data_IF_059147190571
#
_entry.id   IF_059147190571
#
_cell.length_a   1.000
_cell.length_b   1.000
_cell.length_c   1.000
_cell.angle_alpha   90.00
_cell.angle_beta   90.00
_cell.angle_gamma   90.00
#
_symmetry.space_group_name_H-M   'P 1'
#
loop_
_entity.id
_entity.type
_entity.pdbx_description
1 polymer ?
#
# COMPACT_ATOMS: atom_id res chain seq x y z
N UNK A 1 46.53 -50.55 0.85
CA UNK A 1 45.44 -50.59 -0.55
C UNK A 1 43.95 -50.64 -0.39
N UNK A 2 43.74 -51.74 -0.35
CA UNK A 2 41.81 -51.76 -0.25
C UNK A 2 40.72 -50.59 0.14
N UNK A 3 41.16 -49.79 1.18
CA UNK A 3 40.49 -48.77 1.61
C UNK A 3 40.41 -47.67 0.67
N UNK A 4 41.91 -47.13 -0.48
CA UNK A 4 41.45 -46.51 -0.99
C UNK A 4 40.97 -46.95 -2.11
N UNK A 5 40.72 -48.22 -2.79
CA UNK A 5 39.33 -48.85 -3.68
C UNK A 5 38.55 -48.55 -3.58
N UNK A 6 37.99 -48.86 -2.63
CA UNK A 6 36.80 -49.01 -1.45
C UNK A 6 36.52 -47.52 -1.48
N UNK A 7 37.57 -46.28 -1.20
CA UNK A 7 36.69 -44.87 -1.24
C UNK A 7 36.62 -44.44 -3.07
N UNK A 8 37.03 -45.00 -3.55
CA UNK A 8 37.45 -45.17 -5.61
C UNK A 8 35.82 -45.44 -6.07
N UNK A 9 35.62 -46.62 -5.34
CA UNK A 9 34.47 -47.09 -5.72
C UNK A 9 32.95 -46.36 -5.37
N UNK A 10 33.17 -45.93 -3.76
CA UNK A 10 32.16 -45.25 -3.20
C UNK A 10 32.20 -43.80 -3.78
N UNK A 11 32.90 -42.77 -4.45
CA UNK A 11 33.00 -42.11 -5.50
C UNK A 11 32.21 -42.28 -6.43
N UNK A 12 32.83 -43.69 -7.03
CA UNK A 12 31.86 -43.53 -8.24
C UNK A 12 30.86 -43.88 -8.44
N UNK A 13 30.28 -44.25 -6.96
CA UNK A 13 28.66 -44.94 -6.86
C UNK A 13 27.84 -43.52 -6.45
N UNK A 14 28.57 -42.61 -6.05
CA UNK A 14 27.78 -41.20 -5.54
C UNK A 14 28.07 -40.11 -6.86
N UNK A 15 28.96 -40.35 -7.80
CA UNK A 15 28.64 -39.78 -9.22
C UNK A 15 28.31 -40.05 -9.97
N UNK A 16 27.60 -41.23 -10.32
CA UNK A 16 26.15 -42.13 -10.65
C UNK A 16 25.22 -41.77 -10.28
N UNK A 17 25.08 -41.82 -8.83
CA UNK A 17 23.66 -41.48 -8.18
C UNK A 17 23.67 -39.27 -8.64
N UNK A 18 24.60 -38.83 -8.45
CA UNK A 18 24.11 -37.48 -8.82
C UNK A 18 23.66 -37.27 -10.53
N UNK A 19 24.37 -38.31 -11.43
CA UNK A 19 23.66 -37.80 -12.60
C UNK A 19 22.98 -37.99 -13.07
N UNK A 20 22.08 -39.36 -12.29
CA UNK A 20 21.07 -40.01 -12.19
C UNK A 20 20.06 -39.04 -11.39
N UNK A 21 19.99 -38.00 -10.97
CA UNK A 21 19.44 -37.05 -9.93
C UNK A 21 19.34 -35.83 -10.75
N UNK A 22 20.72 -35.82 -11.37
CA UNK A 22 20.56 -34.51 -12.20
C UNK A 22 19.67 -34.68 -13.77
N UNK A 23 19.62 -35.83 -14.54
CA UNK A 23 18.95 -36.25 -15.20
C UNK A 23 17.53 -36.09 -14.78
N UNK A 24 16.72 -36.76 -13.56
CA UNK A 24 15.48 -36.68 -12.99
C UNK A 24 15.17 -35.64 -13.05
N UNK A 25 15.77 -34.76 -12.34
CA UNK A 25 15.81 -33.03 -12.16
C UNK A 25 15.55 -32.39 -13.37
N UNK A 26 16.13 -32.57 -14.54
CA UNK A 26 15.69 -32.11 -15.58
C UNK A 26 14.81 -32.68 -16.64
N UNK A 27 14.04 -33.78 -16.21
CA UNK A 27 12.90 -34.40 -16.84
C UNK A 27 11.98 -33.47 -15.86
N UNK A 28 11.60 -32.84 -14.45
CA UNK A 28 10.57 -32.63 -14.09
C UNK A 28 10.62 -31.01 -14.21
N UNK A 29 11.33 -30.65 -14.38
CA UNK A 29 11.81 -29.01 -14.56
C UNK A 29 10.80 -29.23 -16.68
N UNK A 30 11.24 -29.86 -17.15
CA UNK A 30 10.32 -30.21 -18.59
C UNK A 30 9.07 -30.87 -18.33
N UNK A 31 8.70 -31.41 -17.49
CA UNK A 31 6.97 -31.85 -17.28
C UNK A 31 6.42 -30.45 -16.46
N UNK A 32 7.45 -29.62 -15.34
CA UNK A 32 6.76 -28.42 -15.11
C UNK A 32 6.20 -27.64 -15.92
N UNK A 33 7.34 -27.15 -17.12
CA UNK A 33 7.30 -26.09 -18.36
C UNK A 33 6.32 -26.50 -19.23
N UNK A 34 6.33 -27.54 -19.50
CA UNK A 34 5.33 -28.53 -20.43
C UNK A 34 3.41 -28.42 -19.80
N UNK A 35 3.89 -28.02 -18.56
CA UNK A 35 2.18 -27.83 -17.57
C UNK A 35 2.34 -26.50 -17.52
N UNK A 36 2.77 -25.88 -17.52
CA UNK A 36 2.92 -24.55 -17.61
C UNK A 36 2.40 -23.70 -18.93
N UNK A 37 2.47 -24.52 -19.98
CA UNK A 37 2.55 -24.70 -21.68
C UNK A 37 0.86 -24.54 -22.28
N UNK A 38 0.68 -25.60 -21.43
CA UNK A 38 -0.95 -26.26 -21.29
C UNK A 38 -1.94 -25.66 -20.98
N UNK A 39 -1.72 -25.11 -19.48
CA UNK A 39 -2.72 -24.42 -19.36
C UNK A 39 -3.11 -22.77 -19.64
N UNK A 40 -2.39 -22.76 -20.54
CA UNK A 40 -2.27 -20.86 -21.28
C UNK A 40 -3.26 -20.85 -22.81
N UNK A 41 -4.15 -21.80 -23.08
CA UNK A 41 -4.65 -21.48 -24.07
C UNK A 41 -5.95 -21.18 -24.15
N UNK A 42 -6.99 -20.66 -22.99
CA UNK A 42 -8.00 -20.63 -22.43
C UNK A 42 -8.00 -19.37 -22.21
N UNK A 43 -7.15 -18.19 -21.68
CA UNK A 43 -7.74 -16.80 -20.96
C UNK A 43 -7.22 -15.89 -22.17
N UNK A 44 -8.33 -14.89 -22.71
CA UNK A 44 -7.98 -13.92 -23.68
C UNK A 44 -7.20 -12.88 -23.06
N UNK A 45 -7.44 -12.64 -22.15
CA UNK A 45 -6.32 -11.96 -21.16
C UNK A 45 -5.09 -12.05 -21.22
N UNK A 46 -4.57 -12.85 -20.99
CA UNK A 46 -2.93 -13.33 -21.56
C UNK A 46 -2.54 -13.00 -22.26
N UNK A 47 -2.86 -12.75 -23.53
CA UNK A 47 -2.77 -12.23 -25.31
C UNK A 47 -2.47 -10.45 -25.20
N UNK A 48 -3.00 -9.99 -24.26
CA UNK A 48 -3.25 -8.56 -23.59
C UNK A 48 -1.90 -8.07 -23.24
N UNK A 49 -1.45 -9.35 -22.35
CA UNK A 49 -0.87 -8.72 -21.24
C UNK A 49 0.93 -9.18 -21.91
N UNK A 50 0.49 -10.20 -23.19
CA UNK A 50 1.72 -10.51 -23.97
C UNK A 50 2.16 -9.56 -25.13
N UNK A 51 1.09 -9.10 -25.72
CA UNK A 51 1.25 -7.26 -26.57
C UNK A 51 2.22 -6.25 -25.74
N UNK A 52 1.84 -6.21 -24.08
CA UNK A 52 2.08 -4.94 -23.40
C UNK A 52 3.41 -5.44 -23.18
N UNK A 53 3.94 -6.31 -23.29
CA UNK A 53 5.55 -7.28 -22.80
C UNK A 53 6.20 -7.25 -23.65
N UNK A 54 5.53 -7.11 -25.12
CA UNK A 54 6.64 -7.10 -26.09
C UNK A 54 6.49 -5.59 -26.62
N UNK A 55 6.19 -4.72 -25.89
CA UNK A 55 5.97 -3.20 -25.64
C UNK A 55 7.02 -2.58 -24.44
N UNK A 56 7.03 -3.18 -23.95
CA UNK A 56 7.71 -3.12 -22.76
C UNK A 56 8.76 -4.08 -22.55
N UNK A 57 10.04 -4.43 -22.74
CA UNK A 57 10.73 -5.57 -22.97
C UNK A 57 11.46 -5.85 -21.55
N UNK A 58 12.23 -4.70 -20.79
CA UNK A 58 12.78 -4.22 -19.34
C UNK A 58 12.00 -5.02 -18.16
N UNK A 59 10.43 -4.61 -18.38
CA UNK A 59 9.35 -4.99 -17.82
C UNK A 59 9.27 -6.33 -17.41
N UNK A 60 9.78 -7.17 -18.19
CA UNK A 60 9.69 -8.92 -18.59
C UNK A 60 11.06 -9.20 -17.80
N UNK A 61 12.26 -8.77 -18.33
CA UNK A 61 13.28 -8.74 -17.55
C UNK A 61 13.89 -8.88 -16.01
N UNK A 62 12.26 -7.40 -15.86
CA UNK A 62 12.60 -7.25 -14.29
C UNK A 62 11.84 -8.16 -13.65
N UNK A 63 10.85 -8.62 -14.01
CA UNK A 63 9.77 -9.28 -13.19
C UNK A 63 10.15 -11.53 -13.25
N UNK A 64 11.07 -11.52 -14.40
CA UNK A 64 11.32 -13.06 -14.88
C UNK A 64 12.67 -13.13 -13.72
N UNK A 65 13.80 -12.38 -13.50
CA UNK A 65 14.73 -12.30 -12.72
C UNK A 65 14.35 -12.53 -11.08
N UNK A 66 13.48 -11.97 -10.56
CA UNK A 66 12.85 -12.55 -9.25
C UNK A 66 12.30 -13.73 -9.30
N UNK A 67 11.94 -14.68 -9.84
CA UNK A 67 11.34 -15.94 -9.98
C UNK A 67 12.71 -16.65 -9.38
N UNK A 68 14.10 -16.25 -9.76
CA UNK A 68 15.65 -16.86 -9.50
C UNK A 68 16.40 -17.08 -8.43
N UNK A 69 16.07 -15.49 -7.85
CA UNK A 69 16.52 -15.24 -6.65
C UNK A 69 15.58 -15.67 -5.47
N UNK A 70 13.76 -16.18 -5.46
CA UNK A 70 13.35 -16.59 -4.40
C UNK A 70 13.79 -18.33 -4.28
N UNK A 71 14.16 -19.14 -5.19
CA UNK A 71 14.33 -20.51 -5.19
C UNK A 71 16.01 -20.75 -4.45
N UNK A 72 16.40 -20.09 -4.30
CA UNK A 72 18.05 -20.03 -3.98
C UNK A 72 17.85 -19.48 -2.57
N UNK A 73 17.38 -18.57 -2.38
CA UNK A 73 17.00 -18.66 -0.67
C UNK A 73 16.07 -19.71 0.11
N UNK A 74 15.34 -20.38 -0.38
CA UNK A 74 14.99 -21.57 0.43
C UNK A 74 15.50 -22.69 0.45
N UNK A 75 16.35 -22.85 0.16
CA UNK A 75 17.41 -24.35 0.30
C UNK A 75 18.61 -24.32 1.43
N UNK A 76 18.52 -23.18 1.84
CA UNK A 76 20.03 -23.14 3.01
C UNK A 76 19.41 -22.74 4.45
N UNK A 77 18.74 -23.53 5.04
CA UNK A 77 18.19 -23.49 6.72
C UNK A 77 17.78 -24.96 7.32
N UNK A 78 18.92 -25.45 6.78
CA UNK A 78 19.23 -26.74 7.86
C UNK A 78 20.68 -27.14 7.57
N UNK A 79 21.71 -26.95 8.57
CA UNK A 79 22.35 -27.66 9.24
C UNK A 79 23.99 -26.95 9.96
N UNK A 80 23.91 -26.99 11.06
CA UNK A 80 24.90 -27.63 12.42
C UNK A 80 25.74 -25.97 12.55
N UNK A 81 25.62 -26.02 14.09
CA UNK A 81 26.69 -25.27 15.21
C UNK A 81 28.49 -25.40 15.03
N UNK A 82 29.27 -24.40 15.73
CA UNK A 82 30.29 -24.78 15.90
C UNK A 82 31.31 -24.48 14.84
N UNK A 83 32.17 -23.36 14.90
CA UNK A 83 33.49 -23.32 14.96
C UNK A 83 33.59 -21.80 15.09
N UNK A 84 34.89 -21.00 15.97
CA UNK A 84 35.07 -19.84 15.95
C UNK A 84 35.95 -19.29 14.92
N UNK A 85 36.68 -18.22 15.09
CA UNK A 85 37.93 -17.18 14.77
C UNK A 85 37.32 -16.65 13.43
N UNK A 86 38.19 -15.42 13.71
CA UNK A 86 38.61 -14.24 12.93
C UNK A 86 37.61 -13.63 11.87
N UNK A 87 37.22 -12.37 12.34
CA UNK A 87 36.85 -11.44 12.01
C UNK A 87 36.82 -10.56 13.08
N UNK A 88 37.24 -10.44 13.77
CA UNK A 88 37.32 -9.39 15.07
C UNK A 88 38.40 -8.37 15.09
N UNK A 89 38.96 -8.38 14.29
CA UNK A 89 40.05 -7.47 13.80
C UNK A 89 40.82 -6.14 13.33
N UNK A 90 39.14 -5.92 13.01
CA UNK A 90 39.37 -4.27 12.70
C UNK A 90 37.99 -3.25 13.03
N UNK A 91 37.44 -3.48 14.14
CA UNK A 91 36.91 -2.27 14.68
C UNK A 91 37.64 -1.66 16.27
N UNK A 92 38.49 -1.71 16.77
CA UNK A 92 38.92 -1.54 18.40
C UNK A 92 40.30 -0.46 17.38
N UNK A 93 39.26 0.66 17.59
CA UNK A 93 40.48 2.06 17.63
C UNK A 93 39.68 3.06 17.52
N UNK A 94 38.80 3.35 17.71
CA UNK A 94 38.61 4.59 17.88
C UNK A 94 37.46 5.03 19.54
N UNK A 95 37.92 4.24 20.65
CA UNK A 95 37.92 4.67 22.28
C UNK A 95 38.74 4.65 22.94
N UNK A 96 38.90 5.96 22.83
CA UNK A 96 40.45 6.72 23.76
C UNK A 96 40.56 7.98 23.47
N UNK A 97 39.72 8.85 24.49
CA UNK A 97 39.89 10.53 25.24
C UNK A 97 38.60 10.87 25.44
N UNK A 98 37.67 10.25 26.26
CA UNK A 98 36.97 11.04 27.23
C UNK A 98 38.03 10.88 28.64
N UNK A 99 38.11 12.24 28.74
CA UNK A 99 38.58 12.57 29.95
C UNK A 99 37.17 12.37 30.87
N UNK A 100 37.28 12.33 31.84
CA UNK A 100 36.27 11.88 32.82
C UNK A 100 36.78 13.37 33.56
N UNK A 101 36.03 14.90 33.43
CA UNK A 101 36.71 15.98 34.41
C UNK A 101 35.04 15.83 34.82
N UNK A 102 35.19 15.99 36.38
CA UNK A 102 33.82 15.35 36.88
C UNK A 102 33.65 17.27 37.51
N UNK A 103 34.26 18.11 36.90
CA UNK A 103 33.57 19.26 36.63
C UNK A 103 33.13 20.03 35.14
N UNK A 104 32.13 19.23 34.47
CA UNK A 104 31.43 19.98 33.29
C UNK A 104 30.07 20.40 33.78
N UNK A 105 29.94 21.60 33.13
CA UNK A 105 28.59 21.91 33.32
C UNK A 105 27.22 21.47 32.90
N UNK A 106 26.47 21.18 33.27
CA UNK A 106 25.15 20.43 33.41
C UNK A 106 24.47 20.46 32.21
N UNK A 107 24.93 21.80 31.13
CA UNK A 107 24.43 21.33 30.43
C UNK A 107 25.06 20.66 29.43
N UNK A 108 26.52 20.48 29.13
CA UNK A 108 27.25 19.77 28.62
C UNK A 108 27.05 17.95 28.96
N UNK A 109 26.66 17.87 30.21
CA UNK A 109 27.10 16.65 30.81
C UNK A 109 25.60 15.94 30.23
N UNK A 110 24.32 16.50 30.65
CA UNK A 110 23.60 15.75 29.63
C UNK A 110 23.30 15.71 28.41
N UNK A 111 24.16 16.55 27.11
CA UNK A 111 24.58 16.34 26.41
C UNK A 111 25.49 14.65 25.52
N UNK A 112 26.31 14.63 26.46
CA UNK A 112 27.40 13.69 26.54
C UNK A 112 26.78 12.26 27.02
N UNK A 113 25.72 11.99 27.96
CA UNK A 113 25.41 11.21 28.85
C UNK A 113 23.85 10.59 28.28
N UNK A 114 23.36 11.75 26.90
CA UNK A 114 21.48 11.24 26.71
C UNK A 114 22.02 10.00 25.85
N UNK A 115 21.57 8.48 26.06
CA UNK A 115 21.84 7.62 25.15
C UNK A 115 20.85 8.51 23.51
N UNK A 116 21.67 7.76 22.85
CA UNK A 116 21.35 8.51 21.44
C UNK A 116 20.29 7.84 20.91
N UNK A 117 18.86 8.49 21.64
CA UNK A 117 17.56 7.93 20.82
C UNK A 117 17.43 7.75 19.59
N UNK A 118 17.82 6.92 18.67
CA UNK A 118 17.61 6.52 17.69
C UNK A 118 16.11 6.84 17.13
N UNK A 119 15.25 7.45 16.82
CA UNK A 119 13.76 7.67 16.62
C UNK A 119 13.91 5.99 15.41
N UNK A 120 13.77 4.61 15.73
CA UNK A 120 13.24 3.68 15.01
C UNK A 120 11.72 4.00 14.66
N UNK A 121 11.27 5.12 14.32
CA UNK A 121 10.17 5.30 13.80
C UNK A 121 9.84 4.52 12.33
N UNK A 122 10.79 4.12 12.02
CA UNK A 122 11.00 3.06 11.00
C UNK A 122 11.78 2.14 10.80
N UNK A 123 10.74 0.65 10.22
CA UNK A 123 11.55 -0.53 9.64
C UNK A 123 13.41 -0.08 9.45
N UNK A 124 14.08 -1.28 10.10
CA UNK A 124 15.40 -1.14 10.20
C UNK A 124 15.74 -0.93 8.89
N UNK A 125 15.17 -1.72 7.81
CA UNK A 125 15.21 -1.51 6.39
C UNK A 125 15.01 -0.44 5.92
N UNK A 126 14.54 0.35 6.31
CA UNK A 126 13.93 1.88 6.03
C UNK A 126 15.41 3.11 6.88
N UNK A 127 15.34 2.57 7.76
CA UNK A 127 16.89 3.53 8.61
C UNK A 127 17.68 3.50 7.91
N UNK A 128 18.32 3.04 7.55
CA UNK A 128 19.49 3.51 6.43
C UNK A 128 19.40 4.10 5.42
N UNK A 129 18.17 3.96 5.09
CA UNK A 129 17.60 5.37 3.85
C UNK A 129 17.10 6.37 4.24
N UNK A 130 17.18 7.15 5.84
CA UNK A 130 16.86 8.15 5.89
C UNK A 130 18.02 8.78 7.06
N UNK A 131 18.39 9.67 6.90
CA UNK A 131 19.34 9.85 7.18
C UNK A 131 19.44 11.10 8.69
N UNK A 132 19.29 10.16 9.79
CA UNK A 132 18.85 10.70 10.67
C UNK A 132 20.15 11.56 11.73
N UNK A 133 20.93 12.16 10.93
CA UNK A 133 21.96 13.00 11.64
C UNK A 133 21.28 14.27 11.33
N UNK A 134 20.48 14.52 10.55
CA UNK A 134 19.89 16.04 10.68
C UNK A 134 18.95 16.41 11.98
N UNK A 135 18.55 15.54 12.65
CA UNK A 135 18.52 15.48 14.11
C UNK A 135 19.23 15.08 15.32
N UNK A 136 20.09 14.94 14.85
CA UNK A 136 21.09 15.12 16.00
C UNK A 136 21.88 16.27 16.51
N UNK A 137 21.99 17.53 15.40
CA UNK A 137 22.72 18.55 15.52
C UNK A 137 21.95 19.65 15.27
N UNK A 138 21.60 20.91 15.96
CA UNK A 138 20.99 22.32 14.99
C UNK A 138 21.77 23.11 14.77
N UNK A 139 23.14 22.65 14.53
CA UNK A 139 24.66 23.75 13.37
C UNK A 139 24.70 22.85 12.62
N UNK A 140 24.11 21.71 12.61
CA UNK A 140 24.28 20.36 11.16
C UNK A 140 22.93 21.03 10.09
N UNK A 141 21.68 21.83 10.84
CA UNK A 141 20.58 21.67 10.00
C UNK A 141 21.04 23.63 9.53
N UNK A 142 21.71 24.14 10.03
CA UNK A 142 22.28 25.33 9.63
C UNK A 142 22.91 25.81 8.13
N UNK A 143 23.84 24.87 8.55
CA UNK A 143 24.92 24.47 7.15
C UNK A 143 24.28 23.74 5.85
N UNK A 144 23.15 22.96 5.65
CA UNK A 144 23.01 22.34 4.77
C UNK A 144 21.89 23.29 3.84
N UNK A 145 20.62 23.87 5.14
CA UNK A 145 19.84 24.91 4.59
C UNK A 145 20.63 25.95 3.95
N UNK A 146 21.60 26.39 4.13
CA UNK A 146 22.11 27.58 3.76
C UNK A 146 23.14 27.26 2.34
N UNK A 147 23.49 26.24 1.73
CA UNK A 147 23.66 25.86 0.66
C UNK A 147 25.17 26.12 0.63
N UNK A 148 25.91 26.42 1.61
CA UNK A 148 27.10 26.59 1.58
C UNK A 148 28.27 25.40 1.25
N UNK A 149 28.16 24.91 -0.01
CA UNK A 149 29.62 24.35 -0.05
C UNK A 149 30.65 24.20 0.41
N UNK A 150 30.72 23.41 0.94
CA UNK A 150 32.11 23.49 2.16
C UNK A 150 33.52 23.12 1.22
N UNK A 151 33.78 24.18 0.43
CA UNK A 151 34.97 24.65 -0.02
C UNK A 151 36.29 24.57 0.99
N UNK A 152 36.30 23.05 1.42
CA UNK A 152 37.67 23.14 2.50
C UNK A 152 38.14 21.08 2.08
N UNK A 153 39.13 20.93 2.76
CA UNK A 153 39.74 19.68 2.03
C UNK A 153 39.46 18.26 2.91
N UNK A 154 38.00 18.48 3.18
CA UNK A 154 37.60 17.47 4.01
C UNK A 154 36.11 16.96 2.89
N UNK A 155 36.42 17.11 1.22
CA UNK A 155 35.78 16.34 1.18
C UNK A 155 35.28 15.16 0.62
N UNK A 156 35.75 14.18 1.82
CA UNK A 156 35.47 13.03 1.66
C UNK A 156 34.42 12.33 2.91
N UNK A 157 33.53 13.06 3.72
CA UNK A 157 32.42 12.71 4.15
C UNK A 157 31.15 13.27 3.35
N UNK A 158 30.87 12.64 2.40
CA UNK A 158 29.49 13.59 1.84
C UNK A 158 29.64 12.59 0.68
N UNK A 159 29.62 11.21 0.44
CA UNK A 159 29.18 10.15 -0.37
C UNK A 159 27.83 10.31 -0.41
N UNK A 160 27.18 11.40 -1.23
CA UNK A 160 26.17 11.40 -2.07
C UNK A 160 26.24 10.16 -2.98
N UNK A 161 25.66 8.88 -2.17
CA UNK A 161 26.66 7.96 -3.17
C UNK A 161 25.38 7.38 -4.32
N UNK A 162 25.34 7.91 -5.69
CA UNK A 162 24.40 8.64 -6.30
C UNK A 162 23.29 6.91 -6.66
N UNK A 163 23.85 5.65 -7.11
CA UNK A 163 23.69 4.46 -6.72
C UNK A 163 22.28 4.31 -5.42
N UNK A 164 22.86 5.13 -4.25
CA UNK A 164 21.54 5.00 -3.40
C UNK A 164 20.73 5.74 -3.91
N UNK A 165 20.78 6.81 -3.91
CA UNK A 165 19.34 7.60 -4.83
C UNK A 165 18.43 6.98 -5.74
N UNK A 166 19.24 6.15 -6.50
CA UNK A 166 19.09 5.87 -8.01
C UNK A 166 17.89 4.26 -7.33
N UNK A 167 17.99 3.69 -6.09
CA UNK A 167 17.56 2.78 -5.49
C UNK A 167 16.09 2.70 -5.02
N UNK A 168 16.49 4.25 -4.26
CA UNK A 168 15.26 5.05 -3.75
C UNK A 168 14.57 5.48 -4.49
N UNK A 169 14.53 5.87 -5.75
CA UNK A 169 13.57 6.33 -6.87
C UNK A 169 12.90 5.13 -7.11
N UNK A 170 13.68 3.78 -7.52
CA UNK A 170 12.80 3.00 -7.80
C UNK A 170 12.35 2.36 -7.09
N UNK A 171 12.32 2.64 -5.63
CA UNK A 171 11.40 1.99 -4.50
C UNK A 171 10.31 2.78 -4.58
N UNK A 172 10.41 4.18 -4.79
CA UNK A 172 9.15 4.82 -4.71
C UNK A 172 8.40 5.28 -5.73
N UNK A 173 8.89 4.94 -7.29
CA UNK A 173 8.07 4.51 -8.03
C UNK A 173 7.02 3.29 -7.81
N UNK A 174 8.06 2.11 -7.49
CA UNK A 174 7.71 0.49 -7.03
C UNK A 174 6.22 0.58 -6.50
N UNK A 175 6.30 1.67 -5.40
CA UNK A 175 5.26 1.94 -4.22
C UNK A 175 4.23 2.42 -5.14
N UNK A 176 4.87 3.65 -5.50
CA UNK A 176 3.58 4.47 -6.27
C UNK A 176 2.38 3.72 -6.95
N UNK A 177 3.59 2.66 -8.41
CA UNK A 177 2.82 1.77 -8.93
C UNK A 177 2.09 0.93 -7.93
N UNK A 178 2.22 0.14 -7.13
CA UNK A 178 1.00 -0.22 -6.22
C UNK A 178 -0.07 0.53 -5.64
N UNK A 179 0.09 1.64 -5.30
CA UNK A 179 -0.75 2.48 -5.07
C UNK A 179 -1.75 2.72 -5.87
N UNK A 180 -1.79 2.53 -7.41
CA UNK A 180 -2.43 2.83 -8.40
C UNK A 180 -4.09 1.92 -8.28
N UNK A 181 -3.43 0.91 -7.57
CA UNK A 181 -4.79 -0.39 -7.48
C UNK A 181 -5.59 0.29 -6.40
N UNK A 182 -5.70 1.17 -5.95
CA UNK A 182 -6.64 1.91 -4.96
C UNK A 182 -6.56 1.72 -3.49
N UNK A 183 -6.18 -0.02 -3.35
CA UNK A 183 -6.05 -0.34 -1.74
C UNK A 183 -4.27 -0.78 -1.21
N UNK A 184 -4.27 -0.14 -0.31
CA UNK A 184 -2.55 -0.03 0.11
C UNK A 184 -2.91 -0.30 1.28
N UNK A 185 -1.80 -1.48 2.06
CA UNK A 185 -1.48 -1.26 3.47
C UNK A 185 0.17 -0.95 3.28
N UNK A 186 0.24 -0.07 4.91
CA UNK A 186 1.73 0.40 4.83
C UNK A 186 1.63 0.29 6.05
N UNK A 187 2.98 0.18 6.43
CA UNK A 187 3.29 -0.07 8.03
C UNK A 187 3.35 0.96 9.42
N UNK A 188 2.62 0.96 10.31
CA UNK A 188 2.93 1.81 11.22
C UNK A 188 3.00 1.44 12.48
N UNK A 189 3.46 2.03 13.54
CA UNK A 189 3.41 1.73 15.25
C UNK A 189 2.93 3.06 15.67
N UNK A 190 2.25 2.08 16.29
CA UNK A 190 1.86 3.18 18.08
C UNK A 190 3.17 3.61 18.76
N UNK A 191 3.93 5.31 18.87
CA UNK A 191 4.74 5.62 19.53
C UNK A 191 4.23 5.17 21.33
N UNK A 192 3.45 4.83 21.86
CA UNK A 192 3.03 4.70 22.52
C UNK A 192 3.47 3.07 23.50
N UNK A 193 3.30 2.09 22.03
CA UNK A 193 4.14 0.90 22.24
C UNK A 193 4.79 0.13 22.20
N UNK A 194 6.13 1.55 21.85
CA UNK A 194 7.53 1.42 21.86
C UNK A 194 7.86 0.95 23.11
N UNK A 195 8.29 -0.18 23.35
CA UNK A 195 9.58 -0.33 24.58
C UNK A 195 10.77 -1.04 24.26
N UNK A 196 11.84 -0.20 25.12
CA UNK A 196 13.08 -0.39 24.95
C UNK A 196 13.70 -1.32 25.89
N UNK A 197 14.05 -2.61 25.18
CA UNK A 197 15.25 -3.77 25.52
C UNK A 197 15.92 -3.38 26.11
N UNK A 198 16.30 -3.08 27.69
CA UNK A 198 17.82 -2.60 28.14
C UNK A 198 18.64 -4.25 28.29
N UNK A 199 18.13 -5.12 28.04
CA UNK A 199 19.04 -6.42 27.68
C UNK A 199 20.04 -6.19 26.31
N UNK A 200 19.14 -5.81 25.26
CA UNK A 200 19.32 -6.22 23.65
C UNK A 200 19.47 -4.80 23.31
N UNK A 201 19.72 -3.69 23.54
CA UNK A 201 19.58 -2.34 23.19
C UNK A 201 18.08 -1.94 21.89
N UNK A 202 17.56 -2.68 21.83
CA UNK A 202 16.50 -2.88 20.92
C UNK A 202 15.17 -2.12 21.37
N UNK A 203 14.44 -1.59 20.44
CA UNK A 203 13.42 -0.76 20.54
C UNK A 203 12.15 -1.91 19.91
N UNK A 204 11.21 -2.60 20.84
CA UNK A 204 10.21 -3.84 20.71
C UNK A 204 8.82 -3.03 20.49
N UNK A 205 7.92 -3.42 19.31
CA UNK A 205 6.73 -2.83 19.34
C UNK A 205 5.82 -3.63 20.42
N UNK A 206 5.57 -3.19 21.54
CA UNK A 206 4.42 -3.83 22.13
C UNK A 206 3.65 -4.39 21.18
N UNK A 207 2.63 -4.01 20.65
CA UNK A 207 1.44 -3.86 19.75
C UNK A 207 1.70 -3.76 18.25
N UNK A 208 1.54 -4.59 17.65
CA UNK A 208 1.27 -4.67 16.11
C UNK A 208 0.06 -3.56 15.30
N UNK A 209 0.38 -2.65 14.62
CA UNK A 209 0.00 -2.04 13.58
C UNK A 209 -0.38 -2.23 12.29
N UNK A 210 -1.35 -1.96 11.95
CA UNK A 210 -1.46 -2.02 10.23
C UNK A 210 -2.14 -0.61 9.89
N UNK A 211 -1.51 -0.05 8.51
CA UNK A 211 -2.11 1.02 8.03
C UNK A 211 -3.05 1.24 6.95
N UNK A 212 -4.01 1.27 6.21
CA UNK A 212 -4.93 0.70 5.23
C UNK A 212 -4.96 1.99 4.49
N UNK A 213 -4.63 2.52 3.38
CA UNK A 213 -4.79 3.49 2.65
C UNK A 213 -5.83 3.65 1.23
N UNK A 214 -6.56 3.75 1.00
CA UNK A 214 -8.18 4.01 0.36
C UNK A 214 -7.77 4.74 -0.53
N UNK A 215 -7.54 4.97 -2.16
CA UNK A 215 -7.41 6.13 -3.03
C UNK A 215 -8.13 5.79 -3.87
N UNK A 216 -9.23 6.90 -4.09
CA UNK A 216 -10.02 6.90 -5.45
C UNK A 216 -9.20 7.62 -6.42
N UNK A 217 -9.43 6.67 -7.91
CA UNK A 217 -9.45 7.80 -9.02
C UNK A 217 -10.01 8.49 -9.43
N UNK A 218 -10.43 9.61 -9.69
CA UNK A 218 -11.04 10.35 -10.40
C UNK A 218 -11.11 10.74 -12.31
N UNK A 219 -11.48 9.71 -13.25
CA UNK A 219 -11.02 9.50 -14.43
C UNK A 219 -11.49 10.55 -14.92
N UNK A 220 -12.97 11.88 -13.97
CA UNK A 220 -12.97 12.90 -14.78
C UNK A 220 -11.83 14.10 -15.01
N UNK A 221 -11.40 14.49 -13.67
CA UNK A 221 -9.77 15.07 -13.02
C UNK A 221 -8.92 14.14 -13.63
N UNK A 222 -8.34 13.09 -14.31
CA UNK A 222 -7.24 12.39 -14.19
C UNK A 222 -6.98 12.17 -13.04
N UNK A 223 -7.31 12.48 -11.88
CA UNK A 223 -6.51 12.75 -10.45
C UNK A 223 -6.91 11.84 -9.38
N UNK A 224 -6.37 11.23 -8.35
CA UNK A 224 -6.46 10.48 -7.29
C UNK A 224 -6.99 11.84 -6.82
N UNK A 225 -8.20 11.29 -6.06
CA UNK A 225 -8.59 11.92 -4.92
C UNK A 225 -7.91 12.01 -3.17
N UNK A 226 -8.50 12.61 -2.13
CA UNK A 226 -7.83 12.86 -1.05
C UNK A 226 -7.70 11.20 -0.91
N UNK A 227 -6.84 10.36 -0.24
CA UNK A 227 -6.45 9.22 0.43
C UNK A 227 -7.53 9.44 1.97
N UNK A 228 -8.25 7.91 1.64
CA UNK A 228 -8.70 7.60 3.42
C UNK A 228 -7.56 6.77 4.16
N UNK A 229 -7.67 6.75 5.21
CA UNK A 229 -7.00 5.67 5.83
C UNK A 229 -8.00 5.04 6.67
N UNK A 230 -7.63 4.00 7.20
CA UNK A 230 -7.86 3.12 8.43
C UNK A 230 -6.67 2.73 8.86
N UNK A 231 -6.48 3.03 10.53
CA UNK A 231 -5.81 1.85 11.24
C UNK A 231 -6.34 1.22 12.09
N UNK A 232 -5.55 -0.26 12.00
CA UNK A 232 -5.89 -1.17 13.20
C UNK A 232 -4.99 -1.45 13.81
N UNK A 233 -5.16 -2.19 14.72
CA UNK A 233 -4.56 -2.29 16.04
C UNK A 233 -4.54 -3.88 16.40
N UNK A 234 -3.65 -4.40 16.90
CA UNK A 234 -3.70 -5.47 16.97
C UNK A 234 -4.18 -5.65 18.73
N UNK A 235 -5.03 -6.46 18.83
CA UNK A 235 -5.40 -6.60 20.85
C UNK A 235 -4.39 -7.76 21.18
N UNK A 236 -4.13 -7.08 22.40
CA UNK A 236 -3.01 -8.14 23.44
C UNK A 236 -3.35 -9.50 23.84
N UNK A 237 -4.42 -9.45 24.00
CA UNK A 237 -5.63 -10.56 24.74
C UNK A 237 -6.01 -11.91 23.55
N UNK A 238 -6.30 -11.16 22.64
CA UNK A 238 -7.14 -11.96 21.86
C UNK A 238 -6.23 -12.37 20.19
N UNK A 239 -5.08 -12.00 20.04
CA UNK A 239 -4.27 -11.35 18.82
C UNK A 239 -5.20 -10.86 17.50
N UNK A 240 -6.17 -10.82 17.82
CA UNK A 240 -7.02 -9.93 16.48
C UNK A 240 -6.96 -8.78 16.28
N UNK A 241 -7.23 -8.12 14.38
CA UNK A 241 -7.15 -6.87 14.61
C UNK A 241 -8.04 -6.11 14.99
N UNK A 242 -8.23 -4.94 15.46
CA UNK A 242 -9.27 -4.01 15.86
C UNK A 242 -9.23 -2.96 15.31
N UNK A 243 -10.58 -2.50 15.04
CA UNK A 243 -10.14 -0.75 14.43
C UNK A 243 -9.87 -0.11 15.34
N UNK A 244 -9.04 0.93 15.29
CA UNK A 244 -8.25 1.85 16.19
C UNK A 244 -8.54 3.43 15.85
N UNK A 245 -8.45 3.63 14.73
CA UNK A 245 -8.43 5.32 13.77
C UNK A 245 -9.01 5.00 12.17
N UNK A 246 -9.39 5.64 11.60
CA UNK A 246 -10.35 5.61 10.72
C UNK A 246 -11.15 7.66 10.20
N UNK A 247 -9.87 8.08 9.01
CA UNK A 247 -10.46 9.07 8.21
C UNK A 247 -12.13 9.04 6.79
N UNK A 248 -12.39 7.58 7.40
CA UNK A 248 -13.42 7.28 6.89
C UNK A 248 -14.89 8.11 7.02
N UNK A 249 -15.87 9.33 6.43
CA UNK A 249 -16.51 10.11 6.37
C UNK A 249 -17.66 8.92 6.91
N UNK A 250 -18.51 9.50 7.89
CA UNK A 250 -19.37 8.97 9.00
C UNK A 250 -20.46 8.76 8.29
N UNK A 251 -21.23 8.95 6.83
CA UNK A 251 -22.20 8.38 6.41
C UNK A 251 -21.76 7.25 5.50
N UNK A 252 -20.92 6.64 5.66
CA UNK A 252 -20.46 4.87 5.53
C UNK A 252 -19.89 4.31 7.19
N UNK A 253 -21.09 3.15 6.69
CA UNK A 253 -20.80 2.75 9.05
C UNK A 253 -19.71 1.51 8.86
N UNK A 254 -18.66 2.34 8.58
CA UNK A 254 -17.44 1.63 8.85
C UNK A 254 -17.47 0.18 9.63
N UNK A 255 -17.90 0.63 11.07
CA UNK A 255 -18.02 -0.57 11.91
C UNK A 255 -19.12 -1.67 11.66
N UNK A 256 -20.59 -1.38 10.79
CA UNK A 256 -21.15 -2.37 10.15
C UNK A 256 -20.59 -3.58 9.01
N UNK A 257 -19.71 -2.84 8.51
CA UNK A 257 -18.73 -3.52 7.85
C UNK A 257 -17.65 -4.04 8.66
N UNK A 258 -17.08 -3.46 9.43
CA UNK A 258 -16.25 -4.41 10.17
C UNK A 258 -16.29 -5.30 10.81
N UNK A 259 -17.91 -5.20 11.42
CA UNK A 259 -18.98 -6.82 11.98
C UNK A 259 -19.39 -7.63 11.40
N UNK A 260 -19.86 -7.06 9.71
CA UNK A 260 -20.27 -7.98 8.77
C UNK A 260 -19.11 -9.11 8.69
N UNK A 261 -17.80 -9.04 8.91
CA UNK A 261 -16.79 -9.38 8.63
C UNK A 261 -16.31 -10.15 9.37
N UNK A 262 -16.54 -12.10 10.02
CA UNK A 262 -15.99 -12.92 10.59
C UNK A 262 -16.28 -12.11 11.97
N UNK A 263 -17.74 -11.69 12.16
CA UNK A 263 -18.46 -10.74 13.74
C UNK A 263 -17.56 -9.93 14.17
N UNK A 264 -16.52 -9.18 13.44
CA UNK A 264 -15.39 -8.51 13.95
C UNK A 264 -14.51 -9.02 14.25
N UNK A 265 -14.27 -9.99 14.04
CA UNK A 265 -12.68 -10.70 14.68
C UNK A 265 -11.65 -11.50 12.88
N UNK A 266 -10.85 -9.73 12.88
CA UNK A 266 -10.09 -10.18 11.53
C UNK A 266 -8.65 -10.58 12.06
N UNK A 267 -8.27 -11.81 11.67
CA UNK A 267 -7.63 -12.63 11.81
C UNK A 267 -6.28 -12.38 11.03
N UNK A 268 -6.73 -12.72 9.61
CA UNK A 268 -5.79 -12.77 8.36
C UNK A 268 -5.90 -11.49 7.57
N UNK A 269 -4.33 -11.05 6.81
CA UNK A 269 -4.44 -10.05 5.87
C UNK A 269 -5.23 -9.97 4.94
N UNK A 270 -6.14 -11.43 4.80
CA UNK A 270 -7.57 -11.67 4.20
C UNK A 270 -8.65 -11.46 4.00
N UNK A 271 -8.98 -11.17 5.63
CA UNK A 271 -9.93 -10.52 6.67
C UNK A 271 -9.93 -9.04 6.44
N UNK A 272 -8.41 -8.67 6.33
CA UNK A 272 -8.49 -7.05 6.48
C UNK A 272 -8.54 -6.84 5.13
N UNK A 273 -8.16 -7.78 3.65
CA UNK A 273 -8.35 -7.09 2.34
C UNK A 273 -9.81 -6.90 2.34
N UNK A 274 -10.74 -8.24 2.24
CA UNK A 274 -12.21 -8.12 2.58
C UNK A 274 -12.92 -7.22 3.05
N UNK A 275 -12.39 -6.75 4.04
CA UNK A 275 -12.86 -5.46 4.69
C UNK A 275 -12.39 -4.15 4.63
N UNK A 276 -11.50 -4.16 3.94
CA UNK A 276 -10.90 -2.67 3.03
C UNK A 276 -11.51 -2.54 1.77
N UNK A 277 -11.52 -3.60 1.10
CA UNK A 277 -12.52 -3.89 -0.10
C UNK A 277 -14.16 -3.41 -0.15
N UNK A 278 -14.77 -3.84 1.30
CA UNK A 278 -15.72 -3.57 1.44
C UNK A 278 -16.30 -2.14 1.32
N UNK A 279 -15.39 -1.51 1.85
CA UNK A 279 -15.50 0.20 2.26
C UNK A 279 -14.79 0.63 1.06
N UNK A 280 -14.03 0.29 0.61
CA UNK A 280 -13.39 1.29 -0.81
C UNK A 280 -14.59 0.76 -1.69
N UNK A 281 -15.32 -0.25 -2.06
CA UNK A 281 -16.57 -0.45 -2.98
C UNK A 281 -17.80 1.05 -2.24
N UNK A 282 -17.27 1.20 -1.27
CA UNK A 282 -18.63 2.51 -0.72
C UNK A 282 -18.40 3.60 -1.22
N UNK A 283 -17.05 4.09 -1.28
CA UNK A 283 -16.30 5.22 -1.62
C UNK A 283 -16.29 5.26 -3.16
N UNK A 284 -16.28 3.80 -3.97
CA UNK A 284 -16.38 3.76 -5.31
C UNK A 284 -17.83 4.70 -5.74
N UNK A 285 -19.00 3.96 -4.83
CA UNK A 285 -20.39 4.11 -5.54
C UNK A 285 -20.99 5.72 -5.22
N UNK A 286 -19.92 5.92 -4.07
CA UNK A 286 -20.42 7.92 -4.17
C UNK A 286 -19.61 8.31 -5.25
N UNK A 287 -18.68 8.01 -5.59
CA UNK A 287 -17.65 9.04 -6.33
C UNK A 287 -18.47 8.81 -7.65
N UNK A 288 -18.97 7.55 -8.20
CA UNK A 288 -19.44 7.29 -9.00
C UNK A 288 -20.98 7.84 -9.83
N UNK A 289 -21.53 8.46 -8.06
CA UNK A 289 -22.86 9.01 -8.15
C UNK A 289 -22.59 10.06 -8.42
N UNK A 290 -21.80 11.07 -7.84
CA UNK A 290 -21.47 12.67 -7.89
C UNK A 290 -21.31 12.56 -9.38
N UNK A 291 -19.87 12.05 -9.85
CA UNK A 291 -19.86 11.71 -11.11
C UNK A 291 -20.74 12.05 -12.32
N UNK A 292 -21.82 10.67 -11.99
CA UNK A 292 -22.68 10.85 -12.84
C UNK A 292 -23.79 12.10 -13.21
N UNK A 293 -24.15 13.56 -11.81
CA UNK A 293 -24.80 14.10 -11.49
C UNK A 293 -23.86 14.98 -11.77
N UNK A 294 -22.51 15.65 -11.91
CA UNK A 294 -21.49 16.52 -12.44
C UNK A 294 -21.47 16.40 -13.97
N UNK A 295 -21.62 14.98 -14.98
CA UNK A 295 -21.61 15.10 -15.97
C UNK A 295 -23.15 15.56 -16.70
N UNK A 296 -24.26 15.35 -15.59
CA UNK A 296 -25.46 16.46 -16.02
C UNK A 296 -25.70 17.54 -15.92
N UNK A 297 -24.81 18.19 -14.98
CA UNK A 297 -25.25 19.85 -15.26
C UNK A 297 -23.77 20.21 -16.44
N UNK A 298 -22.70 19.02 -16.17
CA UNK A 298 -21.86 19.59 -17.95
C UNK A 298 -22.28 19.76 -18.63
N UNK A 299 -23.39 19.00 -19.27
CA UNK A 299 -24.58 18.87 -20.66
C UNK A 299 -25.60 19.95 -20.34
N UNK A 300 -25.43 20.38 -19.30
CA UNK A 300 -26.42 21.47 -19.58
C UNK A 300 -27.69 21.66 -19.67
N UNK A 301 -28.35 19.91 -19.00
CA UNK A 301 -29.70 19.19 -18.97
C UNK A 301 -30.15 20.03 -17.23
N UNK A 302 -29.38 20.13 -15.97
CA UNK A 302 -29.86 20.48 -15.27
C UNK A 302 -29.13 21.74 -14.64
N UNK A 303 -29.69 22.57 -13.59
CA UNK A 303 -28.87 23.70 -13.40
C UNK A 303 -29.33 23.46 -11.31
N UNK A 304 -28.52 24.49 -10.60
CA UNK A 304 -28.81 24.61 -9.25
C UNK A 304 -28.94 23.12 -8.86
N UNK A 305 -27.78 22.11 -9.02
CA UNK A 305 -28.01 20.74 -8.24
C UNK A 305 -27.44 20.66 -6.65
N UNK A 306 -28.28 20.62 -5.72
CA UNK A 306 -27.76 20.78 -4.16
C UNK A 306 -27.95 19.14 -3.71
N UNK A 307 -26.87 19.01 -3.33
CA UNK A 307 -26.07 17.51 -2.67
C UNK A 307 -25.80 17.38 -1.77
N UNK A 308 -26.57 16.71 -0.74
CA UNK A 308 -26.69 16.30 0.30
C UNK A 308 -24.84 15.47 0.59
N UNK A 309 -23.85 15.63 1.79
CA UNK A 309 -22.82 15.02 1.84
C UNK A 309 -22.86 13.43 1.46
N UNK A 310 -24.18 12.75 1.74
CA UNK A 310 -24.39 11.06 1.67
C UNK A 310 -24.43 11.05 0.27
N UNK A 311 -24.90 11.66 -0.41
CA UNK A 311 -25.64 11.29 -2.18
C UNK A 311 -26.90 10.91 -1.91
N UNK A 312 -27.90 10.95 -0.27
CA UNK A 312 -29.01 10.38 -0.52
C UNK A 312 -29.97 11.52 -1.51
N UNK A 313 -29.75 12.75 -0.74
CA UNK A 313 -30.54 13.83 -1.54
C UNK A 313 -30.38 14.46 -2.17
N UNK A 314 -30.90 14.96 -3.39
CA UNK A 314 -30.62 15.27 -4.55
C UNK A 314 -31.66 16.24 -4.82
N UNK A 315 -31.33 17.82 -4.82
CA UNK A 315 -32.16 18.34 -5.35
C UNK A 315 -31.73 19.05 -6.72
N UNK A 316 -32.10 19.27 -7.82
CA UNK A 316 -32.17 19.68 -9.46
C UNK A 316 -32.95 21.11 -9.92
N UNK A 317 -32.76 21.51 -10.70
CA UNK A 317 -33.46 22.50 -11.37
C UNK A 317 -33.32 21.52 -13.46
N UNK A 318 -34.67 21.16 -13.92
CA UNK A 318 -34.49 20.73 -15.12
C UNK A 318 -34.11 22.01 -15.97
N UNK A 319 -33.04 22.41 -17.07
CA UNK A 319 -32.98 23.43 -18.06
C UNK A 319 -33.82 23.64 -18.66
N UNK A 320 -34.70 24.59 -19.03
CA UNK A 320 -35.80 24.93 -20.05
C UNK A 320 -37.03 24.36 -19.50
N UNK A 321 -37.30 24.54 -18.80
CA UNK A 321 -38.06 23.87 -17.89
C UNK A 321 -38.44 24.62 -15.88
N UNK A 322 -39.53 24.69 -15.51
CA UNK A 322 -39.51 25.54 -14.43
C UNK A 322 -39.66 24.07 -13.07
N UNK A 323 -39.21 23.26 -13.87
CA UNK A 323 -39.74 22.16 -13.14
C UNK A 323 -38.41 22.02 -11.86
N UNK A 324 -38.82 21.65 -11.05
CA UNK A 324 -37.71 21.23 -9.97
C UNK A 324 -37.81 19.97 -9.63
N UNK A 325 -36.43 18.66 -9.60
CA UNK A 325 -37.02 17.58 -9.20
C UNK A 325 -36.02 17.56 -7.87
N UNK A 326 -36.37 16.59 -6.61
CA UNK A 326 -36.36 16.19 -5.57
C UNK A 326 -36.21 14.69 -5.84
N UNK A 327 -35.07 14.36 -5.62
CA UNK A 327 -34.75 12.72 -6.13
C UNK A 327 -34.19 12.25 -4.12
N UNK A 328 -34.36 11.13 -3.53
CA UNK A 328 -34.04 10.24 -2.75
C UNK A 328 -33.52 8.76 -3.47
N UNK A 329 -32.55 9.10 -2.82
CA UNK A 329 -31.58 7.71 -3.07
C UNK A 329 -31.37 6.93 -1.94
N UNK A 330 -31.39 5.32 -1.99
CA UNK A 330 -31.08 4.33 -1.35
C UNK A 330 -30.35 3.42 -1.64
N UNK A 331 -28.73 3.32 -1.22
CA UNK A 331 -28.07 3.11 -2.01
C UNK A 331 -27.72 3.09 -3.48
N UNK A 332 -27.81 2.46 -4.45
CA UNK A 332 -27.78 2.75 -5.98
C UNK A 332 -28.86 3.00 -6.52
N UNK A 333 -30.00 3.15 -5.55
CA UNK A 333 -31.80 3.30 -6.22
C UNK A 333 -32.08 4.41 -5.87
N UNK A 334 -32.66 5.18 -6.71
CA UNK A 334 -33.85 6.05 -6.27
C UNK A 334 -35.13 5.48 -5.87
N UNK A 335 -35.77 5.88 -4.65
CA UNK A 335 -36.87 5.38 -3.99
C UNK A 335 -37.80 6.19 -3.88
N UNK A 336 -37.52 7.42 -4.07
CA UNK A 336 -38.55 8.37 -4.09
C UNK A 336 -38.11 9.45 -4.92
N UNK A 337 -39.31 10.06 -5.63
CA UNK A 337 -39.13 11.29 -6.81
C UNK A 337 -40.24 12.30 -6.29
N UNK A 338 -39.83 13.52 -6.01
CA UNK A 338 -40.73 14.92 -6.01
C UNK A 338 -40.88 15.13 -7.02
N UNK A 339 -41.69 16.41 -7.62
CA UNK A 339 -41.25 16.65 -8.85
C UNK A 339 -42.81 18.15 -8.68
N UNK A 340 -41.96 19.49 -8.41
CA UNK A 340 -42.40 20.56 -8.39
C UNK A 340 -42.60 21.16 -9.61
N UNK A 341 -43.61 21.53 -10.25
CA UNK A 341 -43.54 21.83 -11.61
C UNK A 341 -44.84 22.73 -11.77
N UNK A 342 -44.62 23.62 -12.13
CA UNK A 342 -45.82 24.90 -12.26
C UNK A 342 -46.54 24.65 -14.35
N UNK A 343 -45.87 24.07 -14.81
CA UNK A 343 -45.86 23.64 -16.17
C UNK A 343 -46.80 22.09 -16.40
N UNK A 344 -46.01 21.05 -15.77
CA UNK A 344 -46.57 19.91 -15.90
C UNK A 344 -47.94 19.66 -15.02
N UNK A 345 -48.51 18.98 -16.03
CA UNK A 345 -50.03 18.06 -15.82
C UNK A 345 -49.96 17.10 -14.59
N UNK A 346 -50.94 16.81 -14.39
CA UNK A 346 -51.18 15.64 -12.99
C UNK A 346 -50.56 14.36 -13.37
N UNK A 347 -51.27 14.13 -14.34
CA UNK A 347 -50.60 12.50 -15.33
C UNK A 347 -49.49 12.67 -15.49
N UNK A 348 -48.49 13.81 -16.29
CA UNK A 348 -47.18 13.40 -16.89
C UNK A 348 -46.28 13.89 -15.64
N UNK A 349 -46.76 14.43 -14.70
CA UNK A 349 -46.05 14.11 -12.85
C UNK A 349 -46.00 12.63 -12.68
N UNK A 350 -46.86 12.38 -12.78
CA UNK A 350 -46.92 10.21 -12.58
C UNK A 350 -46.31 10.18 -13.52
N UNK A 351 -46.77 10.14 -14.89
CA UNK A 351 -45.30 9.25 -15.48
C UNK A 351 -43.83 9.67 -15.59
N UNK A 352 -43.60 10.69 -14.98
CA UNK A 352 -42.18 11.13 -14.99
C UNK A 352 -41.76 10.80 -13.48
N UNK A 353 -42.38 10.42 -12.85
CA UNK A 353 -41.88 9.92 -11.19
C UNK A 353 -41.88 8.19 -11.03
N UNK A 354 -42.79 7.82 -12.39
CA UNK A 354 -42.78 6.14 -12.48
C UNK A 354 -41.76 5.99 -13.19
N UNK A 355 -41.04 6.87 -14.48
CA UNK A 355 -39.89 6.92 -15.41
C UNK A 355 -38.64 6.72 -14.47
N UNK A 356 -38.62 7.93 -13.23
CA UNK A 356 -37.11 7.83 -12.62
C UNK A 356 -36.92 7.42 -11.64
N UNK A 357 -37.80 6.39 -10.91
CA UNK A 357 -37.60 5.06 -10.17
C UNK A 357 -37.18 4.39 -10.39
N UNK A 358 -35.76 3.63 -9.81
CA UNK A 358 -34.72 2.78 -10.29
C UNK A 358 -33.38 3.01 -9.99
N UNK A 359 -32.53 1.90 -10.80
CA UNK A 359 -31.00 1.95 -10.70
C UNK A 359 -30.69 3.64 -11.25
N UNK A 360 -29.39 4.27 -10.51
CA UNK A 360 -28.91 5.47 -10.58
C UNK A 360 -28.19 5.66 -11.50
N UNK A 361 -27.57 4.32 -12.32
CA UNK A 361 -26.72 4.30 -13.64
C UNK A 361 -27.92 4.79 -14.70
N UNK A 362 -29.13 4.53 -14.83
CA UNK A 362 -29.84 5.01 -16.12
C UNK A 362 -30.49 6.32 -15.77
N UNK A 363 -30.54 7.41 -14.81
CA UNK A 363 -30.99 8.56 -14.44
C UNK A 363 -30.67 9.78 -15.41
N UNK A 364 -29.66 9.59 -15.98
CA UNK A 364 -29.35 10.43 -16.50
C UNK A 364 -29.35 10.26 -18.37
N UNK A 365 -29.77 9.16 -18.23
CA UNK A 365 -30.68 8.76 -20.07
C UNK A 365 -32.11 9.09 -19.81
N UNK A 366 -32.79 8.74 -18.41
CA UNK A 366 -33.87 9.10 -18.13
C UNK A 366 -34.42 10.38 -18.36
N UNK A 367 -33.93 11.59 -17.52
CA UNK A 367 -33.89 12.89 -17.52
C UNK A 367 -33.50 13.51 -18.77
N UNK A 368 -32.72 12.86 -19.36
CA UNK A 368 -32.85 13.22 -21.39
C UNK A 368 -33.78 12.89 -21.94
N UNK A 369 -34.46 11.85 -21.72
CA UNK A 369 -35.51 11.47 -22.57
C UNK A 369 -36.27 12.13 -21.59
N UNK A 370 -37.06 13.36 -20.88
CA UNK A 370 -38.03 13.69 -20.29
C UNK A 370 -37.99 14.75 -20.86
N UNK A 371 -36.94 15.42 -21.06
CA UNK A 371 -36.45 16.98 -21.17
C UNK A 371 -36.73 17.30 -22.55
N UNK A 372 -36.87 15.96 -23.57
CA UNK A 372 -37.23 16.21 -25.01
C UNK A 372 -38.40 15.86 -25.07
N UNK A 373 -39.11 15.73 -24.21
CA UNK A 373 -40.77 15.43 -24.14
C UNK A 373 -41.31 16.75 -23.74
#
# INVERSE_FOLDING_TARGET
MSTLDNLRQDIDALRKELEYLNTKKKALENEVNNAIVNDKEEEPLLQEFNVLFNQFPDLFELLSKEKIKRSEMLGKHHRDEVFGTEEEANKRKQSEHLNDDDNMPEHEWILNKQPIIEHKIFASELSENINTDILTSPSKRKKVIEGIEITGNDANMGYKNPNLNEELERKIIKENTFRLFGISYFPVVDPCDLVHDKSNNEVNNKREMIGIRLEVFDDTLGVFEKPHYILLKKKTKSNNWGLFKYTIPNYIDIYLIFQRINNGILLTYEDIYIFAKQVYIQLLLIQNRKKNLMQLQEANIVSDILIDLNLKLIKMNIINTTTKLTLYLEKDKVTSVSIYSETLDIHSQKRWKLTLLGPVSGISRKIRYLSQM
#
